data_IF_291923395025
#
_entry.id   IF_291923395025
#
_cell.length_a   1.000
_cell.length_b   1.000
_cell.length_c   1.000
_cell.angle_alpha   90.00
_cell.angle_beta   90.00
_cell.angle_gamma   90.00
#
_symmetry.space_group_name_H-M   'P 1'
#
loop_
_entity.id
_entity.type
_entity.pdbx_description
1 polymer ?
#
# COMPACT_ATOMS: atom_id res chain seq x y z
N UNK A 1 -0.92 -13.26 -4.28
CA UNK A 1 -0.05 -13.00 -5.83
C UNK A 1 1.19 -12.25 -5.71
N UNK A 2 1.00 -11.01 -5.40
CA UNK A 2 2.53 -10.67 -5.17
C UNK A 2 3.40 -11.19 -3.47
N UNK A 3 2.77 -11.36 -2.40
CA UNK A 3 3.40 -12.38 -1.36
C UNK A 3 3.94 -13.70 -2.09
N UNK A 4 3.42 -14.10 -3.33
CA UNK A 4 4.19 -15.52 -3.53
C UNK A 4 5.26 -14.99 -4.82
N UNK A 5 5.55 -13.74 -5.11
CA UNK A 5 6.30 -12.98 -5.77
C UNK A 5 5.83 -12.93 -7.32
N UNK A 6 4.46 -13.52 -7.53
CA UNK A 6 3.69 -13.49 -8.53
C UNK A 6 3.15 -11.84 -8.84
N UNK A 7 3.32 -11.60 -9.95
CA UNK A 7 2.58 -9.92 -10.70
C UNK A 7 1.50 -9.78 -10.19
N UNK A 8 1.02 -8.15 -10.28
CA UNK A 8 -0.56 -8.29 -10.35
C UNK A 8 -0.69 -7.37 -11.26
N UNK A 9 -1.61 -7.84 -12.49
CA UNK A 9 -2.23 -7.11 -13.67
C UNK A 9 -2.75 -5.59 -13.39
N UNK A 10 -2.74 -4.62 -13.84
CA UNK A 10 -3.47 -3.41 -13.72
C UNK A 10 -4.89 -3.66 -14.77
N UNK A 11 -4.75 -3.90 -15.79
CA UNK A 11 -6.09 -4.36 -16.74
C UNK A 11 -6.69 -5.44 -14.97
N UNK A 12 -6.29 -6.69 -15.14
CA UNK A 12 -7.23 -7.07 -14.17
C UNK A 12 -7.35 -7.18 -13.25
N UNK A 13 -7.05 -6.23 -12.09
CA UNK A 13 -7.62 -5.51 -11.24
C UNK A 13 -8.48 -4.27 -11.65
N UNK A 14 -8.58 -3.34 -12.73
CA UNK A 14 -9.25 -2.97 -12.97
C UNK A 14 -10.52 -3.53 -13.82
N UNK A 15 -10.68 -4.51 -14.01
CA UNK A 15 -11.65 -5.15 -14.74
C UNK A 15 -12.66 -5.96 -13.30
N UNK A 16 -11.70 -6.91 -12.77
CA UNK A 16 -11.64 -7.18 -11.30
C UNK A 16 -12.66 -6.42 -10.10
N UNK A 17 -12.54 -4.96 -10.43
CA UNK A 17 -12.62 -4.23 -9.01
C UNK A 17 -13.76 -2.78 -9.71
N UNK A 18 -13.92 -3.16 -11.12
CA UNK A 18 -14.73 -1.98 -11.82
C UNK A 18 -14.37 -0.43 -11.44
N UNK A 19 -13.25 -0.27 -11.84
CA UNK A 19 -12.94 0.72 -11.50
C UNK A 19 -11.60 1.23 -12.26
N UNK A 20 -10.90 2.72 -12.44
CA UNK A 20 -10.65 2.92 -13.38
C UNK A 20 -8.94 2.50 -13.43
N UNK A 21 -7.57 2.67 -13.83
CA UNK A 21 -6.56 2.49 -13.71
C UNK A 21 -5.92 3.55 -12.96
N UNK A 22 -6.62 4.74 -13.18
CA UNK A 22 -5.57 6.04 -12.11
C UNK A 22 -6.42 5.73 -10.12
N UNK A 23 -7.74 5.36 -10.23
CA UNK A 23 -7.64 4.75 -8.85
C UNK A 23 -6.83 3.58 -8.49
N UNK A 24 -6.50 2.61 -9.12
CA UNK A 24 -5.78 1.13 -8.83
C UNK A 24 -4.00 2.02 -8.69
N UNK A 25 -3.75 2.91 -9.70
CA UNK A 25 -2.30 3.57 -9.43
C UNK A 25 -2.03 4.19 -7.79
N UNK A 26 -3.02 5.13 -7.59
CA UNK A 26 -3.24 5.85 -6.97
C UNK A 26 -3.03 5.41 -5.06
N UNK A 27 -4.31 4.50 -5.38
CA UNK A 27 -4.16 3.31 -3.87
C UNK A 27 -2.69 2.87 -3.33
N UNK A 28 -2.51 2.14 -4.78
CA UNK A 28 -0.90 1.49 -4.43
C UNK A 28 0.49 2.28 -3.96
N UNK A 29 -0.09 3.51 -4.62
CA UNK A 29 0.81 4.58 -4.40
C UNK A 29 1.06 5.38 -2.98
N UNK A 30 -0.59 5.65 -2.61
CA UNK A 30 -0.74 6.07 -1.31
C UNK A 30 -0.80 5.21 -0.44
N UNK A 31 -1.33 4.19 -0.39
CA UNK A 31 -1.47 2.71 0.60
C UNK A 31 -0.81 1.51 0.81
N UNK A 32 -0.17 1.45 -0.62
CA UNK A 32 0.75 0.07 -0.24
C UNK A 32 2.07 0.51 -0.52
N UNK A 33 2.45 0.67 -1.37
CA UNK A 33 4.12 1.43 -1.82
C UNK A 33 4.86 2.08 -0.22
N UNK A 34 4.11 2.71 0.26
CA UNK A 34 4.52 3.69 1.95
C UNK A 34 4.72 2.42 2.91
N UNK A 35 4.33 1.36 2.54
CA UNK A 35 4.68 -0.04 3.68
C UNK A 35 6.03 -0.43 3.74
N UNK A 36 6.14 -0.26 1.90
CA UNK A 36 7.11 -1.02 1.77
C UNK A 36 8.23 -0.39 0.78
N UNK A 37 8.98 0.86 2.14
CA UNK A 37 9.53 2.08 1.43
C UNK A 37 11.46 1.38 0.95
N UNK A 38 11.19 0.70 0.58
CA UNK A 38 13.02 -0.36 0.60
C UNK A 38 12.66 -0.47 -0.95
N UNK A 39 11.71 -0.16 -1.76
CA UNK A 39 11.63 -0.30 -3.02
C UNK A 39 11.41 -2.22 -3.43
N UNK A 40 11.24 -2.53 -2.34
CA UNK A 40 10.78 -4.11 -2.66
C UNK A 40 9.17 -4.16 -3.49
N UNK A 41 8.55 -3.83 -3.95
CA UNK A 41 7.16 -3.54 -4.97
C UNK A 41 7.70 -2.37 -5.75
N UNK A 42 7.70 -2.25 -7.30
CA UNK A 42 7.92 -1.57 -8.27
C UNK A 42 6.95 -1.69 -9.20
N UNK A 43 6.49 -0.97 -10.06
CA UNK A 43 5.60 -0.80 -11.39
C UNK A 43 6.44 -0.83 -12.20
N UNK A 44 6.27 -2.30 -13.01
CA UNK A 44 6.53 -2.57 -14.34
C UNK A 44 5.70 -1.77 -15.69
N UNK A 45 6.22 -0.91 -16.00
CA UNK A 45 5.33 -0.31 -16.86
C UNK A 45 5.20 -0.63 -18.73
N UNK A 46 5.96 -1.53 -18.94
CA UNK A 46 6.26 -2.36 -20.25
C UNK A 46 4.79 -3.74 -19.84
N UNK A 47 5.06 -4.43 -19.02
CA UNK A 47 3.93 -5.19 -19.06
C UNK A 47 3.04 -4.65 -18.18
N UNK A 48 2.81 -3.12 -17.27
CA UNK A 48 1.58 -2.62 -17.01
C UNK A 48 1.41 -3.42 -15.41
N UNK A 49 2.26 -3.97 -14.69
CA UNK A 49 1.75 -5.12 -13.62
C UNK A 49 2.85 -4.45 -12.64
N UNK A 50 2.57 -4.53 -11.21
CA UNK A 50 2.82 -4.15 -10.25
C UNK A 50 3.63 -5.77 -10.05
N UNK A 51 4.88 -5.68 -9.56
CA UNK A 51 5.58 -6.48 -9.07
C UNK A 51 6.03 -6.71 -7.88
N UNK A 52 7.00 -6.84 -7.20
CA UNK A 52 7.76 -7.43 -6.26
C UNK A 52 8.83 -8.40 -6.46
N UNK A 53 9.98 -8.21 -5.63
CA UNK A 53 11.24 -8.56 -5.57
C UNK A 53 11.12 -10.44 -4.71
N UNK A 54 11.57 -11.42 -5.82
CA UNK A 54 10.93 -12.26 -5.23
C UNK A 54 11.51 -13.06 -3.77
N UNK A 55 10.43 -13.80 -3.15
CA UNK A 55 9.93 -13.91 -1.77
C UNK A 55 10.20 -13.03 -0.65
N UNK A 56 9.28 -11.60 -1.20
CA UNK A 56 9.62 -10.25 -0.27
C UNK A 56 8.61 -10.75 1.23
N UNK A 57 7.48 -11.49 0.74
CA UNK A 57 6.59 -11.70 2.46
C UNK A 57 6.97 -12.94 2.81
N UNK A 58 7.86 -13.93 2.07
CA UNK A 58 8.34 -15.25 2.98
C UNK A 58 9.70 -14.78 4.30
N UNK A 59 9.94 -14.09 3.90
CA UNK A 59 10.86 -13.56 5.20
C UNK A 59 10.10 -12.67 6.07
N UNK A 60 8.48 -12.38 6.09
CA UNK A 60 7.90 -11.59 7.43
C UNK A 60 6.96 -12.67 7.73
N UNK A 61 6.93 -12.49 9.27
CA UNK A 61 6.37 -13.49 10.41
C UNK A 61 5.20 -13.17 9.96
N UNK A 62 4.59 -12.18 9.45
CA UNK A 62 3.23 -12.10 9.15
C UNK A 62 2.95 -12.31 7.81
N UNK A 63 0.99 -12.72 7.46
CA UNK A 63 0.47 -13.26 6.29
C UNK A 63 0.31 -11.47 5.79
N UNK A 64 0.04 -11.86 4.41
CA UNK A 64 -0.68 -10.64 3.64
C UNK A 64 -1.85 -10.08 4.16
N UNK A 65 -2.42 -10.82 4.85
CA UNK A 65 -4.00 -10.61 5.70
C UNK A 65 -3.59 -9.83 6.96
N UNK A 66 -2.19 -10.17 7.84
CA UNK A 66 -2.42 -9.24 8.87
C UNK A 66 -0.87 -7.89 8.66
N UNK A 67 -0.38 -8.27 7.31
CA UNK A 67 0.03 -6.84 7.25
C UNK A 67 -1.18 -5.61 6.58
N UNK A 68 -2.05 -6.23 6.19
CA UNK A 68 -3.15 -5.25 5.33
C UNK A 68 -4.01 -4.62 6.61
N UNK A 69 -4.25 -5.42 7.94
CA UNK A 69 -4.86 -5.13 9.04
C UNK A 69 -3.48 -4.13 10.10
N UNK A 70 -2.38 -4.04 9.68
CA UNK A 70 -1.69 -3.64 10.05
C UNK A 70 -1.34 -2.11 9.67
N UNK A 71 -1.63 -2.16 8.60
CA UNK A 71 -1.29 -1.23 7.56
C UNK A 71 -2.77 -0.22 7.77
N UNK A 72 -4.02 -0.80 7.96
CA UNK A 72 -5.19 0.05 7.95
C UNK A 72 -5.10 0.96 9.17
N UNK A 73 -4.61 -0.14 10.32
CA UNK A 73 -4.52 0.67 11.92
C UNK A 73 -3.77 1.46 11.80
N UNK A 74 -2.37 1.73 11.33
CA UNK A 74 -1.48 2.57 11.09
C UNK A 74 -1.68 3.48 10.70
N UNK A 75 -2.65 3.73 9.16
CA UNK A 75 -3.23 5.33 9.06
C UNK A 75 -3.75 5.58 9.35
N UNK A 76 -5.45 4.58 10.28
CA UNK A 76 -6.14 4.94 11.20
C UNK A 76 -5.10 6.07 12.22
N UNK A 77 -4.27 5.86 12.81
CA UNK A 77 -3.76 6.52 14.11
C UNK A 77 -2.95 7.75 13.36
N UNK A 78 -2.78 7.69 12.58
CA UNK A 78 -2.15 9.21 11.75
C UNK A 78 -3.50 10.35 11.47
N UNK A 79 -4.72 9.54 11.64
CA UNK A 79 -5.97 10.31 11.25
C UNK A 79 -6.31 11.13 13.06
N UNK A 80 -6.14 10.32 13.44
CA UNK A 80 -6.11 10.97 15.30
C UNK A 80 -4.77 11.32 15.77
N UNK A 81 -3.77 11.35 15.58
CA UNK A 81 -2.48 12.48 15.95
C UNK A 81 -2.72 14.02 14.89
N UNK A 82 -3.08 13.90 13.62
CA UNK A 82 -3.76 14.88 13.31
C UNK A 82 -4.27 15.85 13.86
N UNK A 83 -5.07 15.82 14.70
CA UNK A 83 -6.08 16.48 15.34
C UNK A 83 -5.40 16.67 16.47
N UNK A 84 -4.71 16.10 17.77
CA UNK A 84 -4.13 16.06 18.49
C UNK A 84 -2.73 17.18 18.15
N UNK A 85 -2.33 17.17 17.24
CA UNK A 85 -1.13 17.83 16.84
C UNK A 85 -1.58 19.44 16.44
N UNK A 86 -2.99 19.31 15.67
CA UNK A 86 -3.30 21.06 15.42
C UNK A 86 -3.73 21.51 16.97
N UNK A 87 -4.46 20.69 17.78
CA UNK A 87 -5.03 21.08 19.01
C UNK A 87 -3.57 21.88 19.81
N UNK A 88 -2.40 21.28 20.06
CA UNK A 88 -1.25 21.79 20.94
C UNK A 88 -0.84 22.79 20.32
N UNK A 89 -0.70 22.89 18.72
CA UNK A 89 -0.56 24.42 18.57
C UNK A 89 -1.02 25.68 18.00
N UNK A 90 -2.71 25.38 18.75
CA UNK A 90 -3.47 26.66 18.85
C UNK A 90 -3.59 27.31 20.34
N UNK A 91 -3.30 26.21 21.31
CA UNK A 91 -2.68 26.82 22.69
C UNK A 91 -1.91 27.27 22.99
N UNK A 92 -0.39 27.26 21.79
CA UNK A 92 0.74 28.54 22.17
C UNK A 92 0.76 28.91 21.46
N UNK A 93 -0.04 29.62 20.94
CA UNK A 93 -0.52 31.40 20.20
C UNK A 93 -1.96 31.97 20.76
#
# INVERSE_FOLDING_TARGET
>A
MLSKGQELSTPSLVERFDVTKKIIQTDFKEYLLPLFSDGKIFYDYSSKTYKAKNNFLTKTLFSADELAVIAILKNKSKDKSSHLVKSLQISYL
#
